data_IF_794231636376
#
_entry.id   IF_794231636376
#
_cell.length_a   1.000
_cell.length_b   1.000
_cell.length_c   1.000
_cell.angle_alpha   90.00
_cell.angle_beta   90.00
_cell.angle_gamma   90.00
#
_symmetry.space_group_name_H-M   'P 1'
#
loop_
_entity.id
_entity.type
_entity.pdbx_description
1 polymer ?
#
# COMPACT_ATOMS: atom_id res chain seq x y z
N UNK A 1 -16.87 -10.97 -7.33
CA UNK A 1 -15.85 -11.06 -6.18
C UNK A 1 -16.33 -11.50 -5.02
N UNK A 2 -16.14 -12.50 -4.60
CA UNK A 2 -17.54 -12.00 -2.82
C UNK A 2 -16.74 -11.92 -1.71
N UNK A 3 -16.91 -11.03 -0.89
CA UNK A 3 -16.76 -10.78 0.48
C UNK A 3 -16.24 -11.48 1.93
N UNK A 4 -15.76 -13.08 0.90
CA UNK A 4 -15.42 -14.29 2.03
C UNK A 4 -13.93 -14.15 1.46
N UNK A 5 -13.93 -13.52 0.06
CA UNK A 5 -11.85 -13.64 -0.17
C UNK A 5 -11.15 -12.91 0.77
N UNK A 6 -12.09 -11.59 1.17
CA UNK A 6 -11.37 -10.73 2.13
C UNK A 6 -11.36 -11.06 3.88
N UNK A 7 -12.01 -11.53 3.85
CA UNK A 7 -11.82 -12.34 5.43
C UNK A 7 -11.03 -13.29 5.17
N UNK A 8 -11.02 -13.91 4.39
CA UNK A 8 -10.13 -15.00 4.06
C UNK A 8 -8.41 -14.90 4.29
N UNK A 9 -8.24 -13.91 3.56
CA UNK A 9 -6.86 -13.05 4.07
C UNK A 9 -6.47 -12.42 4.77
N UNK A 10 -7.65 -11.20 5.84
CA UNK A 10 -7.26 -11.06 7.47
C UNK A 10 -7.35 -12.37 8.32
N UNK A 11 -7.79 -13.33 7.98
CA UNK A 11 -7.44 -14.27 8.99
C UNK A 11 -6.30 -15.82 8.57
N UNK A 12 -6.22 -15.42 7.73
CA UNK A 12 -4.86 -16.16 7.66
C UNK A 12 -3.64 -15.04 8.23
N UNK A 13 -3.25 -13.63 8.01
CA UNK A 13 -2.78 -12.82 8.98
C UNK A 13 -2.68 -13.21 10.27
N UNK A 14 -3.71 -13.90 10.69
CA UNK A 14 -4.05 -14.21 12.26
C UNK A 14 -3.58 -15.29 12.55
N UNK A 15 -3.67 -16.27 11.62
CA UNK A 15 -3.30 -17.64 12.15
C UNK A 15 -2.22 -17.60 12.13
N UNK A 16 -1.20 -17.19 11.01
CA UNK A 16 0.38 -17.24 11.12
C UNK A 16 0.79 -16.75 12.46
N UNK A 17 0.10 -15.31 12.84
CA UNK A 17 0.65 -15.02 14.26
C UNK A 17 0.56 -16.06 15.23
N UNK A 18 -0.42 -16.46 15.27
CA UNK A 18 -0.49 -17.56 16.74
C UNK A 18 0.46 -19.20 16.44
N UNK A 19 1.07 -19.06 15.58
CA UNK A 19 2.05 -20.23 14.95
C UNK A 19 3.29 -20.02 15.70
N UNK A 20 3.72 -18.85 15.26
CA UNK A 20 4.88 -18.00 16.19
C UNK A 20 5.29 -17.97 17.59
N UNK A 21 4.28 -17.92 18.42
CA UNK A 21 3.95 -18.24 19.70
C UNK A 21 4.22 -19.29 20.69
N UNK A 22 4.23 -20.24 20.04
CA UNK A 22 4.29 -21.54 20.93
C UNK A 22 5.89 -22.57 21.29
N UNK A 23 6.48 -21.42 20.81
CA UNK A 23 8.23 -22.21 21.46
C UNK A 23 8.85 -21.02 22.54
N UNK A 24 9.14 -21.66 23.52
CA UNK A 24 9.54 -21.45 24.56
C UNK A 24 8.78 -20.06 25.54
N UNK A 25 8.54 -20.30 26.95
CA UNK A 25 9.61 -21.33 27.73
C UNK A 25 8.50 -21.25 29.18
N UNK A 26 8.24 -22.68 29.39
CA UNK A 26 7.95 -23.18 30.85
C UNK A 26 9.58 -23.17 31.82
N UNK A 27 9.52 -22.58 32.62
CA UNK A 27 10.05 -23.21 34.05
C UNK A 27 10.13 -22.36 35.33
N UNK A 28 10.09 -22.96 36.52
CA UNK A 28 9.67 -22.73 37.67
C UNK A 28 11.11 -21.66 38.38
N UNK A 29 10.97 -20.80 39.79
CA UNK A 29 11.20 -20.67 40.21
C UNK A 29 10.52 -19.91 41.60
N UNK A 30 10.14 -20.54 42.52
CA UNK A 30 9.28 -21.14 43.71
C UNK A 30 10.40 -20.26 44.49
N UNK A 31 10.26 -19.39 45.95
CA UNK A 31 11.03 -19.41 47.46
C UNK A 31 10.26 -17.95 48.20
N UNK A 32 9.04 -18.58 49.00
CA UNK A 32 9.31 -17.47 50.13
C UNK A 32 10.34 -18.19 51.00
N UNK A 33 10.30 -17.46 52.17
CA UNK A 33 9.69 -17.09 53.75
C UNK A 33 9.95 -16.10 54.65
N UNK A 34 8.84 -16.07 55.51
CA UNK A 34 8.59 -15.44 56.38
C UNK A 34 8.95 -13.91 57.01
N UNK A 35 8.06 -13.60 58.05
CA UNK A 35 8.53 -12.07 59.36
C UNK A 35 7.79 -10.95 59.38
N UNK A 36 7.20 -10.63 60.91
CA UNK A 36 6.35 -10.18 60.99
C UNK A 36 6.57 -8.46 62.14
N UNK A 37 5.05 -7.30 61.01
CA UNK A 37 4.80 -6.29 61.87
C UNK A 37 5.56 -5.02 61.38
N UNK A 38 4.88 -3.53 61.58
CA UNK A 38 3.70 -3.59 61.65
C UNK A 38 2.38 -2.89 60.94
N UNK A 39 1.39 -2.57 61.53
CA UNK A 39 0.14 -1.64 60.90
C UNK A 39 0.22 -0.65 60.54
N UNK A 40 0.40 -0.75 58.62
CA UNK A 40 0.45 0.49 58.00
C UNK A 40 -0.70 0.56 56.97
N UNK A 41 -1.26 1.60 56.54
CA UNK A 41 -2.73 0.85 56.18
C UNK A 41 -2.13 0.23 54.76
N UNK A 42 -2.00 -1.17 54.51
CA UNK A 42 -1.42 -2.29 53.49
C UNK A 42 -2.11 -2.09 52.42
N UNK A 43 -1.18 -1.15 51.54
CA UNK A 43 -1.93 -0.78 50.19
C UNK A 43 -1.20 -2.47 49.56
N UNK A 44 -1.69 -3.26 49.20
CA UNK A 44 -1.41 -4.61 48.65
C UNK A 44 -1.28 -3.99 47.20
N UNK A 45 -0.26 -4.02 46.28
CA UNK A 45 0.19 -2.88 45.50
C UNK A 45 -0.48 -4.26 43.87
N UNK A 46 -0.31 -5.70 44.98
CA UNK A 46 -0.74 -6.43 43.39
C UNK A 46 -2.26 -6.64 43.55
N UNK A 47 -3.43 -6.34 44.72
CA UNK A 47 -4.39 -5.87 44.47
C UNK A 47 -5.01 -4.57 43.74
N UNK A 48 -4.45 -3.65 43.80
CA UNK A 48 -4.10 -2.74 43.13
C UNK A 48 -3.94 -2.60 41.50
N UNK A 49 -3.03 -3.28 41.52
CA UNK A 49 -2.63 -3.55 40.00
C UNK A 49 -3.19 -4.45 39.26
N UNK A 50 -4.13 -5.42 40.34
CA UNK A 50 -5.28 -6.36 39.31
C UNK A 50 -6.51 -5.71 38.64
N UNK A 51 -7.17 -4.40 39.79
CA UNK A 51 -7.96 -3.96 39.83
C UNK A 51 -8.15 -2.89 38.15
N UNK A 52 -6.06 -2.28 37.94
CA UNK A 52 -6.18 -1.10 37.34
C UNK A 52 -5.64 -2.04 35.59
N UNK A 53 -4.87 -3.07 35.39
CA UNK A 53 -4.30 -3.68 34.41
C UNK A 53 -4.97 -5.21 34.48
N UNK A 54 -5.28 -5.84 35.36
CA UNK A 54 -5.77 -7.39 35.19
C UNK A 54 -6.83 -7.15 35.00
N UNK A 55 -7.96 -8.82 35.42
CA UNK A 55 -8.90 -9.35 35.21
C UNK A 55 -9.95 -8.33 35.89
N UNK A 56 -9.98 -8.33 36.86
CA UNK A 56 -10.66 -7.14 38.12
C UNK A 56 -11.20 -5.55 37.22
N UNK A 57 -10.42 -5.33 35.80
CA UNK A 57 -10.26 -4.05 35.86
C UNK A 57 -12.01 -3.30 35.10
N UNK A 58 -12.43 -2.21 35.52
CA UNK A 58 -13.78 -1.95 34.94
C UNK A 58 -13.61 -1.53 33.81
N UNK A 59 -14.55 -1.83 32.79
CA UNK A 59 -14.77 -1.05 31.35
C UNK A 59 -15.13 0.19 32.10
N UNK A 60 -13.68 1.09 31.73
CA UNK A 60 -13.97 2.85 31.69
C UNK A 60 -13.89 3.33 30.67
N UNK A 61 -15.62 3.76 30.00
CA UNK A 61 -15.41 4.67 29.03
C UNK A 61 -14.74 5.88 28.90
N UNK A 62 -13.58 6.18 28.90
CA UNK A 62 -12.78 6.96 28.84
C UNK A 62 -13.15 7.80 27.71
N UNK A 63 -13.62 9.03 28.06
CA UNK A 63 -13.90 10.60 26.79
C UNK A 63 -12.76 10.67 26.15
N UNK A 64 -12.71 10.59 25.03
CA UNK A 64 -11.44 10.37 24.43
C UNK A 64 -10.67 12.63 24.34
N UNK A 65 -11.74 12.99 25.04
CA UNK A 65 -11.33 14.74 25.43
C UNK A 65 -10.31 14.21 26.45
N UNK A 66 -10.66 13.65 27.56
CA UNK A 66 -9.72 13.38 29.07
C UNK A 66 -8.15 12.73 29.02
N UNK A 67 -7.87 12.45 27.71
CA UNK A 67 -6.87 11.14 27.61
C UNK A 67 -5.46 12.21 26.73
N UNK A 68 -5.70 13.14 26.17
CA UNK A 68 -4.85 14.24 25.38
C UNK A 68 -4.65 15.64 25.90
N UNK A 69 -3.89 16.18 25.89
CA UNK A 69 -3.45 17.04 26.20
C UNK A 69 -3.71 18.10 25.23
N UNK A 70 -4.19 17.76 24.11
CA UNK A 70 -4.65 18.70 23.42
C UNK A 70 -6.24 18.48 22.70
N UNK A 71 -7.28 19.28 22.58
CA UNK A 71 -8.67 19.13 22.43
C UNK A 71 -8.62 18.38 20.71
N UNK A 72 -8.71 17.11 20.41
CA UNK A 72 -8.63 16.38 19.17
C UNK A 72 -10.20 16.46 18.73
N UNK A 73 -10.42 17.11 17.60
CA UNK A 73 -12.03 16.66 17.10
C UNK A 73 -12.58 15.90 17.63
N UNK A 74 -13.25 15.17 17.69
CA UNK A 74 -13.91 13.92 17.82
C UNK A 74 -14.64 13.54 16.26
N UNK A 75 -13.50 13.06 15.55
CA UNK A 75 -14.12 12.45 14.55
C UNK A 75 -15.02 11.55 14.68
N UNK A 76 -16.21 11.86 13.79
CA UNK A 76 -16.87 10.75 13.36
C UNK A 76 -16.65 9.60 13.10
N UNK A 77 -17.22 8.07 13.87
CA UNK A 77 -16.78 7.18 13.38
C UNK A 77 -16.88 6.75 11.69
N UNK A 78 -17.66 7.49 11.35
CA UNK A 78 -17.76 7.59 9.36
C UNK A 78 -16.21 7.94 8.66
N UNK A 79 -16.13 9.37 9.18
CA UNK A 79 -14.92 10.04 9.21
C UNK A 79 -13.71 9.04 9.31
N UNK A 80 -13.67 8.43 10.30
CA UNK A 80 -12.16 7.72 10.67
C UNK A 80 -12.36 6.23 9.34
N UNK A 81 -13.81 5.82 9.46
CA UNK A 81 -13.92 4.79 8.38
C UNK A 81 -13.09 5.15 6.78
N UNK A 82 -13.73 6.52 6.56
CA UNK A 82 -12.91 7.07 5.12
C UNK A 82 -11.82 7.67 4.96
N UNK A 83 -10.66 8.07 6.62
CA UNK A 83 -9.65 8.45 6.40
C UNK A 83 -8.86 6.94 6.14
N UNK A 84 -9.27 6.05 7.26
CA UNK A 84 -8.52 4.51 6.86
C UNK A 84 -8.87 4.12 5.53
N UNK A 85 -9.65 4.66 4.70
CA UNK A 85 -10.20 3.68 3.51
C UNK A 85 -9.09 4.60 2.35
N UNK A 86 -8.68 5.85 2.38
CA UNK A 86 -8.12 6.56 1.43
C UNK A 86 -6.38 6.16 1.98
N UNK A 87 -6.08 6.06 2.99
CA UNK A 87 -5.01 5.56 3.33
C UNK A 87 -4.56 4.26 3.05
N UNK A 88 -5.19 3.12 2.56
CA UNK A 88 -5.26 1.66 1.95
C UNK A 88 -4.60 1.70 0.77
N UNK A 89 -3.69 0.69 0.91
CA UNK A 89 -2.53 0.49 -0.72
C UNK A 89 -3.45 0.41 -1.84
N UNK A 90 -5.11 -0.32 -1.13
CA UNK A 90 -5.95 -0.48 -2.66
C UNK A 90 -6.27 0.83 -3.08
N UNK A 91 -6.58 2.16 -2.61
CA UNK A 91 -6.93 2.71 -3.09
C UNK A 91 -6.24 3.74 -3.76
N UNK A 92 -4.91 4.64 -2.91
CA UNK A 92 -3.78 4.55 -3.62
C UNK A 92 -3.29 3.81 -4.94
N UNK A 93 -3.45 3.31 -5.24
CA UNK A 93 -3.04 1.89 -6.21
C UNK A 93 -4.30 2.20 -7.21
N UNK A 94 -5.20 2.09 -6.81
CA UNK A 94 -6.84 2.92 -7.72
C UNK A 94 -6.15 3.78 -8.27
N UNK A 95 -5.99 5.02 -7.61
CA UNK A 95 -5.73 6.68 -7.73
C UNK A 95 -4.74 6.56 -9.18
N UNK A 96 -3.37 5.91 -8.78
CA UNK A 96 -2.27 5.76 -9.10
C UNK A 96 -2.82 4.90 -10.72
N UNK A 97 -3.22 3.83 -10.75
CA UNK A 97 -3.76 3.17 -11.70
C UNK A 97 -4.86 4.43 -13.09
N UNK A 98 -5.88 4.92 -12.52
CA UNK A 98 -6.65 5.79 -13.17
C UNK A 98 -5.81 7.08 -13.71
N UNK A 99 -5.16 7.63 -12.97
CA UNK A 99 -3.94 8.33 -13.09
C UNK A 99 -3.03 8.43 -14.29
N UNK A 100 -1.98 7.02 -14.41
CA UNK A 100 -1.30 6.43 -15.66
C UNK A 100 -2.27 6.06 -16.48
N UNK A 101 -3.56 5.78 -16.12
CA UNK A 101 -4.51 5.79 -17.75
C UNK A 101 -4.55 6.64 -18.45
N UNK A 102 -4.91 7.97 -18.00
CA UNK A 102 -5.59 9.13 -18.37
C UNK A 102 -4.25 9.70 -18.98
N UNK A 103 -3.00 10.01 -17.91
CA UNK A 103 -1.88 9.96 -18.66
C UNK A 103 -1.15 9.34 -19.42
N UNK A 104 -0.83 8.36 -20.09
CA UNK A 104 -0.83 7.03 -20.68
C UNK A 104 -1.48 7.36 -22.03
N UNK A 105 -3.17 7.54 -22.29
CA UNK A 105 -4.52 7.34 -23.26
C UNK A 105 -3.45 8.86 -23.78
N UNK A 106 -3.65 10.41 -22.93
CA UNK A 106 -3.12 11.44 -23.84
C UNK A 106 -1.57 11.33 -24.49
N UNK A 107 -0.89 10.62 -24.00
CA UNK A 107 0.62 10.27 -24.70
C UNK A 107 0.88 9.34 -25.83
N UNK A 108 -0.89 8.63 -25.85
CA UNK A 108 -0.62 7.55 -26.98
C UNK A 108 -1.53 8.08 -27.91
N UNK A 109 -2.62 9.15 -27.38
CA UNK A 109 -3.49 9.99 -28.50
C UNK A 109 -2.49 10.69 -29.40
N UNK A 110 -1.47 11.46 -28.56
CA UNK A 110 -0.45 12.54 -29.03
C UNK A 110 0.33 11.17 -30.02
N UNK A 111 0.65 10.43 -29.43
CA UNK A 111 1.94 9.83 -30.42
C UNK A 111 1.03 9.44 -31.52
N UNK A 112 0.12 8.51 -31.56
CA UNK A 112 -0.27 8.31 -32.30
C UNK A 112 -0.83 9.66 -33.82
N UNK A 113 -0.94 10.80 -33.46
CA UNK A 113 -1.31 11.44 -33.92
C UNK A 113 -0.07 12.21 -34.88
N UNK A 114 1.28 11.99 -34.74
CA UNK A 114 2.46 12.07 -35.30
C UNK A 114 2.83 11.07 -36.08
N UNK A 115 1.98 9.85 -36.06
CA UNK A 115 2.43 8.87 -36.46
C UNK A 115 1.82 8.77 -38.45
N UNK A 116 2.75 9.57 -39.12
CA UNK A 116 2.43 9.16 -40.76
C UNK A 116 2.36 7.73 -40.93
N UNK A 117 2.58 6.80 -40.61
CA UNK A 117 2.24 5.42 -41.10
C UNK A 117 0.45 5.03 -41.48
N UNK A 118 -0.51 5.68 -40.65
CA UNK A 118 -1.44 5.36 -40.29
C UNK A 118 -2.44 5.60 -41.95
N UNK A 119 -1.69 5.68 -42.67
CA UNK A 119 -2.61 6.49 -43.81
C UNK A 119 -2.07 5.31 -45.05
N UNK A 120 -1.29 4.78 -45.19
CA UNK A 120 -0.62 4.49 -46.70
C UNK A 120 -0.40 2.89 -46.61
N UNK A 121 -1.43 2.19 -46.55
CA UNK A 121 -1.98 0.78 -47.12
C UNK A 121 -1.35 0.39 -48.85
N UNK A 122 -0.36 -0.40 -49.23
CA UNK A 122 0.13 -0.13 -50.06
C UNK A 122 -0.65 -1.38 -51.00
N UNK A 123 -2.28 -1.50 -50.51
CA UNK A 123 -2.86 -2.95 -51.44
C UNK A 123 -4.20 -2.03 -52.31
N UNK A 124 -4.37 -0.63 -51.87
CA UNK A 124 -5.23 0.45 -52.26
C UNK A 124 -5.03 1.83 -51.94
N UNK A 125 -4.46 2.44 -53.21
CA UNK A 125 -4.06 3.46 -53.05
C UNK A 125 -5.21 4.67 -53.28
N UNK A 126 -6.68 4.22 -53.36
CA UNK A 126 -7.47 4.95 -53.77
C UNK A 126 -8.75 5.26 -52.71
N UNK A 127 -8.62 4.58 -51.45
CA UNK A 127 -9.59 4.73 -50.24
C UNK A 127 -9.08 5.54 -49.43
N UNK A 128 -9.29 7.00 -49.39
CA UNK A 128 -9.36 7.86 -48.37
C UNK A 128 -9.87 6.79 -47.07
N UNK A 129 -8.67 6.36 -45.87
CA UNK A 129 -9.22 5.90 -44.82
C UNK A 129 -10.14 7.19 -43.95
N UNK A 130 -11.46 6.58 -43.99
CA UNK A 130 -12.65 7.05 -43.35
C UNK A 130 -11.66 7.47 -42.06
N UNK A 131 -12.30 8.70 -41.94
CA UNK A 131 -11.41 9.64 -40.96
C UNK A 131 -11.52 8.70 -39.48
N UNK A 132 -13.09 7.98 -39.10
CA UNK A 132 -13.11 7.06 -38.49
C UNK A 132 -12.40 5.57 -37.89
N UNK A 133 -12.27 5.15 -39.04
CA UNK A 133 -11.22 4.08 -39.15
C UNK A 133 -10.05 4.14 -38.56
N UNK A 134 -9.69 5.57 -39.05
CA UNK A 134 -7.94 6.44 -38.51
C UNK A 134 -8.04 6.65 -37.22
N UNK A 135 -9.13 7.11 -36.42
CA UNK A 135 -9.78 7.58 -35.17
C UNK A 135 -9.83 6.14 -34.47
N UNK A 136 -10.43 5.06 -35.22
CA UNK A 136 -10.45 3.93 -34.23
C UNK A 136 -8.98 2.96 -33.88
N UNK A 137 -8.00 3.11 -34.94
CA UNK A 137 -6.98 2.46 -35.08
C UNK A 137 -5.80 3.26 -33.68
N UNK A 138 -6.00 4.53 -33.95
CA UNK A 138 -5.26 5.79 -33.12
C UNK A 138 -5.80 5.21 -31.64
N UNK A 139 -7.09 5.17 -31.29
CA UNK A 139 -7.58 4.74 -30.43
C UNK A 139 -7.43 3.54 -29.19
N UNK A 140 -7.00 2.67 -30.57
CA UNK A 140 -6.81 0.86 -30.01
C UNK A 140 -5.44 1.17 -29.60
N UNK A 141 -3.89 2.32 -30.57
CA UNK A 141 -3.21 2.01 -30.13
C UNK A 141 -3.41 3.17 -28.52
N UNK A 142 -3.70 3.84 -28.69
CA UNK A 142 -3.67 4.94 -27.07
C UNK A 142 -3.97 3.97 -26.17
N UNK A 143 -5.14 2.82 -26.28
CA UNK A 143 -5.89 1.72 -25.11
C UNK A 143 -4.75 0.99 -24.35
N UNK A 144 -3.83 1.05 -25.58
CA UNK A 144 -3.14 -0.01 -25.50
C UNK A 144 -1.57 0.82 -24.18
N UNK A 145 -1.48 1.72 -25.17
CA UNK A 145 -0.38 2.74 -24.13
C UNK A 145 -0.93 3.02 -22.54
N UNK A 146 -2.33 3.21 -23.00
CA UNK A 146 -3.04 3.67 -21.29
C UNK A 146 -3.11 2.69 -20.19
N UNK A 147 -3.16 1.47 -20.56
CA UNK A 147 -3.24 -0.11 -20.07
C UNK A 147 -2.14 -0.35 -19.45
N UNK A 148 -1.04 0.15 -20.33
CA UNK A 148 0.29 -0.27 -19.83
C UNK A 148 0.67 1.08 -18.59
N UNK A 149 0.84 1.98 -18.50
CA UNK A 149 0.95 3.20 -17.92
C UNK A 149 0.25 3.15 -16.48
N UNK A 150 -1.22 2.49 -16.83
CA UNK A 150 -2.43 2.32 -15.92
C UNK A 150 -1.67 0.65 -15.11
N UNK A 151 -1.02 0.52 -15.17
CA UNK A 151 -0.39 -1.41 -14.81
C UNK A 151 0.80 -0.68 -14.04
N UNK A 152 2.03 0.33 -14.48
CA UNK A 152 3.08 0.44 -14.02
C UNK A 152 3.13 0.99 -12.42
N UNK A 153 1.89 2.76 -13.26
CA UNK A 153 1.33 3.10 -11.84
C UNK A 153 0.55 2.75 -10.72
N UNK A 154 0.29 1.69 -11.22
CA UNK A 154 -0.57 0.59 -9.59
C UNK A 154 0.32 -0.39 -8.83
N UNK A 155 1.37 -0.63 -9.79
CA UNK A 155 2.33 -1.39 -9.36
C UNK A 155 3.11 -0.77 -8.89
N UNK A 156 3.51 0.44 -9.07
CA UNK A 156 4.56 1.09 -8.00
C UNK A 156 4.00 1.68 -6.65
N UNK A 157 2.87 2.58 -6.94
CA UNK A 157 2.19 3.06 -5.68
C UNK A 157 1.70 1.86 -4.72
N UNK A 158 1.74 0.19 -5.25
CA UNK A 158 1.07 -0.47 -4.47
C UNK A 158 1.96 -1.18 -3.46
N UNK A 159 3.34 -1.30 -4.55
CA UNK A 159 4.85 -1.92 -3.66
C UNK A 159 5.21 -0.93 -2.75
N UNK A 160 4.78 0.64 -3.15
CA UNK A 160 5.55 1.98 -1.93
C UNK A 160 4.71 1.52 -0.86
N UNK A 161 3.28 1.82 -1.03
CA UNK A 161 2.46 1.17 -0.11
C UNK A 161 2.97 0.48 1.54
N UNK A 162 2.90 -1.20 0.27
CA UNK A 162 3.24 -2.20 1.28
C UNK A 162 4.89 -2.20 1.90
N UNK A 163 6.04 -1.50 1.22
CA UNK A 163 6.96 -1.49 1.78
C UNK A 163 6.94 0.25 3.18
N UNK A 164 6.09 1.10 3.10
CA UNK A 164 5.96 2.15 3.83
C UNK A 164 5.22 1.42 5.13
N UNK A 165 4.46 0.03 4.55
CA UNK A 165 3.46 -0.37 5.74
C UNK A 165 4.37 -1.10 6.51
N UNK A 166 5.42 -1.92 5.97
CA UNK A 166 6.11 -2.89 6.46
C UNK A 166 7.37 -2.15 7.25
N UNK A 167 7.85 -0.78 7.11
CA UNK A 167 9.28 -0.19 8.00
C UNK A 167 8.43 0.99 8.54
N UNK A 168 6.73 1.36 8.14
CA UNK A 168 6.69 2.48 9.29
C UNK A 168 7.17 3.86 9.16
N UNK A 169 7.68 3.91 8.24
CA UNK A 169 8.60 5.56 7.97
C UNK A 169 8.41 5.43 5.91
N UNK A 170 8.23 6.82 5.93
CA UNK A 170 8.46 6.99 4.78
C UNK A 170 9.48 8.10 4.17
N UNK A 171 10.47 7.11 3.23
CA UNK A 171 11.60 7.89 2.97
C UNK A 171 12.08 7.96 1.55
N UNK A 172 12.71 8.65 0.76
CA UNK A 172 12.87 8.36 -0.68
C UNK A 172 13.55 7.39 -0.93
N UNK A 173 14.30 6.01 -0.06
CA UNK A 173 14.36 5.17 -0.57
C UNK A 173 13.62 4.00 -0.73
N UNK A 174 12.59 4.65 -0.33
CA UNK A 174 11.27 3.23 -0.45
C UNK A 174 10.57 3.67 -1.97
N UNK A 175 10.74 4.74 -2.42
CA UNK A 175 10.53 4.95 -3.65
C UNK A 175 11.25 4.28 -4.65
N UNK A 176 12.61 4.93 -4.21
CA UNK A 176 13.61 3.62 -5.24
C UNK A 176 13.36 2.14 -5.25
N UNK A 177 12.81 1.39 -3.86
CA UNK A 177 13.16 0.08 -3.89
C UNK A 177 11.76 0.22 -4.43
N UNK A 178 10.55 0.80 -4.15
CA UNK A 178 9.49 0.36 -5.58
C UNK A 178 9.39 0.30 -6.72
N UNK A 179 10.18 1.26 -6.96
CA UNK A 179 10.94 1.71 -8.55
C UNK A 179 11.40 0.07 -8.92
N UNK A 180 12.81 -0.22 -8.56
CA UNK A 180 13.15 -1.51 -9.07
C UNK A 180 12.69 -2.27 -8.88
N UNK A 181 11.40 -2.88 -7.75
CA UNK A 181 10.90 -3.93 -7.94
C UNK A 181 10.00 -4.28 -8.97
N UNK A 182 9.47 -2.45 -9.16
CA UNK A 182 8.26 -2.64 -10.24
C UNK A 182 8.68 -3.00 -11.51
N UNK A 183 9.72 -1.87 -11.85
CA UNK A 183 10.71 -2.42 -13.22
C UNK A 183 11.08 -3.60 -13.44
N UNK A 184 11.82 -4.44 -12.43
CA UNK A 184 12.35 -5.72 -12.28
C UNK A 184 11.35 -6.76 -12.71
N UNK A 185 9.96 -6.64 -11.77
CA UNK A 185 9.08 -7.28 -12.09
C UNK A 185 8.31 -7.58 -13.54
N UNK A 186 8.69 -5.82 -14.34
CA UNK A 186 7.95 -6.05 -15.51
C UNK A 186 9.34 -6.50 -16.31
N UNK A 187 10.32 -6.01 -16.14
CA UNK A 187 11.16 -6.25 -16.94
C UNK A 187 11.52 -7.80 -16.68
N UNK A 188 11.55 -8.59 -16.17
CA UNK A 188 12.10 -10.12 -16.28
C UNK A 188 11.14 -10.71 -17.02
N UNK A 189 9.86 -10.41 -17.11
CA UNK A 189 8.79 -10.68 -18.43
C UNK A 189 9.36 -11.70 -19.86
N UNK A 190 10.83 -10.16 -19.76
CA UNK A 190 11.82 -9.82 -21.28
C UNK A 190 12.93 -10.88 -20.91
N UNK A 191 13.16 -11.66 -19.43
CA UNK A 191 14.16 -12.01 -19.14
C UNK A 191 14.93 -11.59 -18.23
N UNK A 192 16.08 -11.95 -17.66
CA UNK A 192 16.64 -11.71 -16.36
C UNK A 192 17.91 -10.64 -16.58
N UNK A 193 18.04 -10.35 -18.05
CA UNK A 193 19.13 -9.38 -17.99
C UNK A 193 18.28 -7.81 -18.29
N UNK A 194 17.17 -8.27 -18.79
CA UNK A 194 16.22 -6.89 -18.79
C UNK A 194 15.31 -6.76 -17.85
N UNK A 195 15.47 -7.88 -16.77
CA UNK A 195 15.14 -7.50 -15.32
C UNK A 195 15.44 -6.16 -14.58
N UNK A 196 17.02 -6.82 -14.45
CA UNK A 196 18.45 -6.58 -14.03
C UNK A 196 18.36 -4.59 -14.38
N UNK A 197 18.21 -4.29 -15.81
CA UNK A 197 18.28 -3.08 -16.43
C UNK A 197 16.86 -2.26 -16.41
N UNK A 198 15.80 -3.12 -16.18
CA UNK A 198 14.40 -2.15 -15.91
C UNK A 198 14.75 -1.97 -14.25
N UNK A 199 15.33 -3.12 -13.30
CA UNK A 199 15.25 -2.05 -12.22
C UNK A 199 16.08 -0.66 -11.83
N UNK A 200 17.44 -0.92 -12.47
CA UNK A 200 18.31 0.02 -12.61
C UNK A 200 17.80 1.54 -12.95
N UNK A 201 16.91 0.93 -13.83
CA UNK A 201 16.04 2.02 -15.01
C UNK A 201 15.33 2.87 -14.01
N UNK A 202 14.23 2.04 -13.34
CA UNK A 202 12.89 2.66 -12.71
C UNK A 202 14.07 3.12 -11.35
N UNK A 203 14.42 2.60 -10.64
CA UNK A 203 14.75 3.05 -9.40
C UNK A 203 16.01 4.82 -9.21
N UNK A 204 16.54 4.45 -11.00
CA UNK A 204 17.32 5.91 -11.18
C UNK A 204 15.94 7.03 -11.22
N UNK A 205 14.75 6.75 -12.31
CA UNK A 205 13.58 7.45 -12.59
C UNK A 205 12.98 7.40 -10.93
N UNK A 206 13.05 6.96 -10.11
CA UNK A 206 12.11 7.01 -9.03
C UNK A 206 12.85 8.19 -8.28
N UNK A 207 14.70 7.96 -7.95
CA UNK A 207 15.39 8.59 -7.22
C UNK A 207 15.53 9.94 -7.83
N UNK A 208 15.29 10.39 -9.12
CA UNK A 208 15.43 11.70 -10.01
C UNK A 208 14.07 12.35 -9.30
N UNK A 209 12.70 11.47 -9.53
CA UNK A 209 11.87 12.22 -9.42
C UNK A 209 11.72 12.51 -7.98
N UNK A 210 12.08 11.82 -6.85
CA UNK A 210 11.90 12.38 -5.23
C UNK A 210 13.07 13.55 -5.05
N UNK A 211 14.32 13.46 -6.05
CA UNK A 211 14.90 14.24 -6.41
C UNK A 211 14.64 15.77 -6.90
N UNK A 212 13.55 15.88 -7.46
CA UNK A 212 12.73 16.92 -8.03
C UNK A 212 11.76 17.50 -7.21
N UNK A 213 11.06 16.68 -6.74
CA UNK A 213 9.89 17.28 -5.82
C UNK A 213 10.54 17.45 -4.58
N UNK A 214 11.74 17.17 -3.94
CA UNK A 214 11.86 17.19 -3.02
C UNK A 214 12.70 19.10 -2.97
#
# INVERSE_FOLDING_TARGET
>A
MSPRAIASFAQKRLSLRNMAASTGAASDASSDPQGPGPEQPTLQYSMILDHLIGDKRPVKELSPGVMGGLPVPAKSDEQKMIERGMESCAFKSVLACVGGFVLGGAFGVFTAGIDTNVGFDPKDPMRTPTAREVLKDMGQRGMSYAKNFAIVGAMFSCTECIIESHRGKSDWKNAVYSGCVTGGAIGFRAGVKAGVLGCGGFAAFSAAIEYYLR
#
